data_IF_315665413428
#
_entry.id   IF_315665413428
#
_cell.length_a   1.000
_cell.length_b   1.000
_cell.length_c   1.000
_cell.angle_alpha   90.00
_cell.angle_beta   90.00
_cell.angle_gamma   90.00
#
_symmetry.space_group_name_H-M   'P 1'
#
loop_
_entity.id
_entity.type
_entity.pdbx_description
1 polymer ?
#
# COMPACT_ATOMS: atom_id res chain seq x y z
N UNK A 1 1.56 49.57 44.66
CA UNK A 1 1.43 50.88 44.73
C UNK A 1 0.70 51.56 43.80
N UNK A 2 -1.47 50.96 44.17
CA UNK A 2 -1.88 52.29 44.30
C UNK A 2 -2.20 52.77 42.94
N UNK A 3 -3.61 52.79 42.78
CA UNK A 3 -4.26 53.29 41.82
C UNK A 3 -4.61 54.66 41.98
N UNK A 4 -4.58 55.74 40.71
CA UNK A 4 -5.98 56.05 41.45
C UNK A 4 -7.06 55.91 40.02
N UNK A 5 -8.64 55.74 40.66
CA UNK A 5 -9.60 55.86 39.87
C UNK A 5 -10.04 57.83 39.61
N UNK A 6 -10.76 58.45 38.35
CA UNK A 6 -11.38 59.21 38.53
C UNK A 6 -12.73 59.10 37.39
N UNK A 7 -13.80 59.28 37.80
CA UNK A 7 -15.10 59.07 37.44
C UNK A 7 -15.89 59.96 37.19
N UNK A 8 -16.66 60.61 36.09
CA UNK A 8 -17.92 61.30 35.67
C UNK A 8 -18.90 60.23 35.13
N UNK A 9 -19.93 60.43 35.22
CA UNK A 9 -21.49 60.60 35.60
C UNK A 9 -21.95 61.04 34.33
N UNK A 10 -22.92 60.63 33.82
CA UNK A 10 -24.45 61.20 33.40
C UNK A 10 -24.72 62.39 32.36
N UNK A 11 -24.88 61.85 31.81
CA UNK A 11 -26.61 62.26 30.36
C UNK A 11 -27.20 61.67 29.92
N UNK A 12 -28.49 61.03 30.67
CA UNK A 12 -29.76 60.67 29.76
C UNK A 12 -30.14 61.95 28.90
N UNK A 13 -30.61 60.93 27.66
CA UNK A 13 -31.90 62.27 26.96
C UNK A 13 -32.29 60.54 26.48
N UNK A 14 -33.87 61.03 26.72
CA UNK A 14 -34.68 59.50 26.10
C UNK A 14 -35.52 60.64 25.10
N UNK A 15 -35.65 59.71 23.84
CA UNK A 15 -36.59 60.10 23.05
C UNK A 15 -37.68 59.23 22.45
N UNK A 16 -38.95 58.97 22.82
CA UNK A 16 -39.75 57.45 22.46
C UNK A 16 -40.09 57.63 21.04
N UNK A 17 -40.37 56.42 20.44
CA UNK A 17 -41.16 55.69 19.70
C UNK A 17 -41.57 56.47 18.12
N UNK A 18 -40.84 55.64 17.05
CA UNK A 18 -42.35 55.36 16.05
C UNK A 18 -41.81 53.58 15.94
N UNK A 19 -43.45 53.68 15.74
CA UNK A 19 -43.37 51.66 15.70
C UNK A 19 -43.39 51.71 14.18
N UNK A 20 -43.09 50.99 13.43
CA UNK A 20 -43.11 50.72 11.87
C UNK A 20 -42.39 48.96 12.26
N UNK A 21 -43.84 47.94 12.19
CA UNK A 21 -44.37 46.74 11.94
C UNK A 21 -43.71 46.70 10.34
N UNK A 22 -42.75 45.69 10.27
CA UNK A 22 -42.37 45.05 8.74
C UNK A 22 -41.96 43.58 9.33
N UNK A 23 -42.87 42.65 9.26
CA UNK A 23 -42.12 41.68 9.53
C UNK A 23 -42.26 40.76 7.99
N UNK A 24 -41.13 40.14 7.82
CA UNK A 24 -41.03 39.36 6.21
C UNK A 24 -39.81 38.45 6.75
N UNK A 25 -40.28 37.01 6.68
CA UNK A 25 -38.84 36.35 7.26
C UNK A 25 -36.86 36.49 6.58
N UNK A 26 -36.44 36.44 7.54
CA UNK A 26 -35.19 36.04 7.37
C UNK A 26 -34.82 34.48 8.27
N UNK A 27 -35.15 33.45 7.53
CA UNK A 27 -34.92 31.93 7.92
C UNK A 27 -33.65 31.53 6.85
N UNK A 28 -32.91 31.87 6.87
CA UNK A 28 -31.64 30.77 6.61
C UNK A 28 -31.79 29.47 5.92
N UNK A 29 -32.01 29.85 4.73
CA UNK A 29 -31.96 28.28 4.34
C UNK A 29 -30.34 27.32 4.56
N UNK A 30 -29.24 28.02 4.20
CA UNK A 30 -27.92 27.95 4.64
C UNK A 30 -27.67 27.28 5.78
N UNK A 31 -28.27 27.20 6.99
CA UNK A 31 -28.02 26.78 8.23
C UNK A 31 -28.69 25.51 8.51
N UNK A 32 -30.06 25.61 7.32
CA UNK A 32 -30.91 24.54 7.59
C UNK A 32 -30.29 22.79 6.64
N UNK A 33 -29.52 23.56 5.39
CA UNK A 33 -28.98 22.94 4.41
C UNK A 33 -27.43 21.88 5.44
N UNK A 34 -26.97 23.28 5.99
CA UNK A 34 -25.74 22.56 6.54
C UNK A 34 -26.05 21.60 7.96
N UNK A 35 -27.02 22.09 8.92
CA UNK A 35 -27.18 21.07 9.97
C UNK A 35 -27.76 19.58 9.44
N UNK A 36 -28.24 19.65 7.61
CA UNK A 36 -28.83 18.01 7.25
C UNK A 36 -27.78 17.35 6.85
N UNK A 37 -26.94 17.88 6.39
CA UNK A 37 -25.47 17.67 5.50
C UNK A 37 -24.54 16.89 7.09
N UNK A 38 -24.88 18.02 8.01
CA UNK A 38 -23.95 17.38 9.48
C UNK A 38 -24.42 15.70 9.73
N UNK A 39 -25.88 15.53 9.65
CA UNK A 39 -26.56 15.29 10.20
C UNK A 39 -26.26 13.70 9.29
N UNK A 40 -26.46 13.92 8.30
CA UNK A 40 -26.02 12.72 7.60
C UNK A 40 -24.45 12.28 7.40
N UNK A 41 -23.33 13.33 7.50
CA UNK A 41 -22.23 12.56 7.93
C UNK A 41 -22.32 11.61 8.73
N UNK A 42 -22.87 12.16 10.21
CA UNK A 42 -22.78 11.26 11.72
C UNK A 42 -23.43 10.20 11.20
N UNK A 43 -24.32 9.90 10.33
CA UNK A 43 -25.18 8.98 9.86
C UNK A 43 -24.35 7.64 9.38
N UNK A 44 -24.01 8.29 8.09
CA UNK A 44 -22.57 7.27 7.71
C UNK A 44 -21.40 6.79 8.45
N UNK A 45 -20.97 7.54 9.42
CA UNK A 45 -19.61 7.39 10.08
C UNK A 45 -20.42 6.44 11.49
N UNK A 46 -21.13 6.18 11.70
CA UNK A 46 -22.40 4.72 12.83
C UNK A 46 -22.49 4.08 11.88
N UNK A 47 -23.29 4.39 10.35
CA UNK A 47 -22.92 2.80 9.58
C UNK A 47 -22.01 2.45 9.02
N UNK A 48 -20.75 3.29 8.94
CA UNK A 48 -19.32 2.23 8.74
C UNK A 48 -18.90 1.59 10.47
N UNK A 49 -18.92 2.21 11.48
CA UNK A 49 -19.08 1.42 12.47
C UNK A 49 -19.00 0.92 12.99
N UNK A 50 -20.73 0.65 12.48
CA UNK A 50 -20.85 -0.63 13.24
C UNK A 50 -22.37 -0.98 11.97
N UNK A 51 -21.66 -2.26 11.67
CA UNK A 51 -22.31 -2.78 10.38
C UNK A 51 -23.65 -3.03 10.41
N UNK A 52 -24.31 -3.58 11.80
CA UNK A 52 -25.80 -3.76 12.59
C UNK A 52 -26.54 -2.57 12.34
N UNK A 53 -25.73 -1.03 12.38
CA UNK A 53 -26.66 0.37 11.95
C UNK A 53 -27.51 0.16 10.39
N UNK A 54 -28.59 0.40 10.20
CA UNK A 54 -28.77 0.51 9.07
C UNK A 54 -27.91 1.93 8.54
N UNK A 55 -28.31 1.67 7.08
CA UNK A 55 -27.89 2.74 6.11
C UNK A 55 -29.06 3.95 6.45
N UNK A 56 -28.24 5.52 6.59
CA UNK A 56 -29.28 6.02 6.46
C UNK A 56 -30.10 6.50 5.22
N UNK A 57 -31.34 6.92 5.33
CA UNK A 57 -31.86 7.04 3.95
C UNK A 57 -31.64 8.30 3.48
N UNK A 58 -31.61 7.89 2.10
CA UNK A 58 -31.17 9.35 1.50
C UNK A 58 -31.64 9.56 -0.01
N UNK A 59 -32.99 8.72 -0.24
CA UNK A 59 -34.02 9.23 -1.40
C UNK A 59 -35.26 9.88 -1.14
N UNK A 60 -34.98 10.38 0.04
CA UNK A 60 -35.30 11.87 -0.01
C UNK A 60 -34.48 13.23 0.22
N UNK A 61 -33.83 13.13 -0.27
CA UNK A 61 -32.25 14.07 0.05
C UNK A 61 -31.89 14.28 -1.43
N UNK A 62 -31.58 15.60 -1.40
CA UNK A 62 -30.88 15.88 -2.74
C UNK A 62 -29.78 14.97 -3.20
N UNK A 63 -29.39 15.22 -4.14
CA UNK A 63 -27.87 14.37 -4.59
C UNK A 63 -27.00 15.17 -4.18
N UNK A 64 -26.68 16.60 -4.61
CA UNK A 64 -25.44 16.68 -3.96
C UNK A 64 -25.58 16.92 -2.82
N UNK A 65 -26.04 17.08 -1.71
CA UNK A 65 -25.74 17.16 -0.37
C UNK A 65 -25.63 15.48 -0.10
N UNK A 66 -26.18 14.93 -0.47
CA UNK A 66 -26.00 12.99 -0.15
C UNK A 66 -24.20 12.85 -1.06
N UNK A 67 -23.65 13.47 -1.65
CA UNK A 67 -22.44 13.47 -2.42
C UNK A 67 -21.53 14.27 -1.53
N UNK A 68 -21.82 15.14 -1.22
CA UNK A 68 -21.11 16.59 -0.24
C UNK A 68 -20.99 15.73 1.10
N UNK A 69 -21.91 14.79 1.84
CA UNK A 69 -21.88 13.84 2.69
C UNK A 69 -21.11 13.10 2.77
N UNK A 70 -21.08 11.87 1.84
CA UNK A 70 -20.20 10.96 1.30
C UNK A 70 -18.74 11.65 0.92
N UNK A 71 -18.12 12.56 0.29
CA UNK A 71 -17.04 12.70 0.34
C UNK A 71 -16.45 13.64 1.06
N UNK A 72 -16.71 13.96 2.10
CA UNK A 72 -16.90 15.10 3.18
C UNK A 72 -15.90 13.52 4.76
N UNK A 73 -16.79 12.59 3.84
CA UNK A 73 -16.61 11.69 5.29
C UNK A 73 -15.23 10.63 5.29
N UNK A 74 -15.24 10.28 3.51
CA UNK A 74 -14.37 9.50 2.85
C UNK A 74 -12.67 10.49 2.77
N UNK A 75 -13.22 11.40 2.75
CA UNK A 75 -11.85 12.47 2.41
C UNK A 75 -11.10 12.90 4.11
N UNK A 76 -12.19 13.07 5.09
CA UNK A 76 -11.93 12.98 6.39
C UNK A 76 -10.69 11.76 6.48
N UNK A 77 -11.36 10.31 6.17
CA UNK A 77 -10.25 8.79 6.73
C UNK A 77 -9.24 9.14 5.67
N UNK A 78 -9.40 9.50 4.46
CA UNK A 78 -8.05 9.42 3.89
C UNK A 78 -6.88 10.40 4.63
N UNK A 79 -7.24 11.85 4.95
CA UNK A 79 -6.60 12.36 5.06
C UNK A 79 -5.21 12.12 6.74
N UNK A 80 -6.92 11.02 7.57
CA UNK A 80 -5.87 10.19 8.81
C UNK A 80 -5.33 9.64 7.91
N UNK A 81 -5.63 8.74 7.32
CA UNK A 81 -4.42 7.24 6.65
C UNK A 81 -3.27 8.04 6.04
N UNK A 82 -3.21 9.28 5.94
CA UNK A 82 -2.19 9.59 4.65
C UNK A 82 -1.33 9.98 5.87
N UNK A 83 -1.60 10.85 7.01
CA UNK A 83 -0.78 11.03 8.36
C UNK A 83 -0.52 9.96 9.30
N UNK A 84 -0.89 8.23 8.82
CA UNK A 84 -0.96 7.59 9.44
C UNK A 84 0.30 6.61 8.69
N UNK A 85 1.16 7.10 7.59
CA UNK A 85 1.53 5.79 6.55
C UNK A 85 0.81 5.17 5.65
N UNK A 86 -0.39 5.67 5.12
CA UNK A 86 -1.04 4.79 4.22
C UNK A 86 -0.71 5.74 3.12
N UNK A 87 -0.56 4.33 2.00
CA UNK A 87 -0.66 4.96 0.57
C UNK A 87 -1.75 4.56 -0.33
N UNK A 88 -2.01 5.09 -1.27
CA UNK A 88 -3.10 4.55 -2.57
C UNK A 88 -3.22 3.10 -2.22
N UNK A 89 -2.15 2.48 -3.19
CA UNK A 89 -2.51 1.14 -3.08
C UNK A 89 -2.54 0.10 -1.59
N UNK A 90 -1.84 0.92 -0.96
CA UNK A 90 -2.22 -0.51 0.73
C UNK A 90 -3.34 -0.06 0.88
N UNK A 91 -4.16 1.29 0.61
CA UNK A 91 -6.04 1.20 0.79
C UNK A 91 -6.45 0.54 0.01
N UNK A 92 -5.91 0.51 -1.19
CA UNK A 92 -6.82 -0.58 -2.74
C UNK A 92 -6.60 -2.32 -1.93
N UNK A 93 -5.61 -2.66 -1.39
CA UNK A 93 -5.22 -3.57 -1.36
C UNK A 93 -6.05 -4.18 0.21
N UNK A 94 -6.27 -3.39 1.34
CA UNK A 94 -7.23 -3.50 1.91
C UNK A 94 -8.74 -3.57 1.78
N UNK A 95 -8.97 -3.11 0.37
CA UNK A 95 -10.87 -2.82 0.71
C UNK A 95 -10.61 -4.19 -0.72
N UNK A 96 -10.54 -4.64 -1.28
CA UNK A 96 -9.75 -5.76 -2.01
C UNK A 96 -9.78 -6.94 -1.50
N UNK A 97 -9.31 -6.84 -0.11
CA UNK A 97 -9.15 -8.40 0.71
C UNK A 97 -11.03 -8.15 1.48
N UNK A 98 -11.06 -6.83 1.82
CA UNK A 98 -12.35 -7.14 3.22
C UNK A 98 -14.01 -6.98 2.29
N UNK A 99 -13.80 -6.26 0.91
CA UNK A 99 -15.11 -5.95 0.55
C UNK A 99 -15.55 -6.48 -0.60
N UNK A 100 -16.29 -6.10 -1.43
CA UNK A 100 -16.69 -6.90 -2.65
C UNK A 100 -16.19 -5.76 -3.89
N UNK A 101 -16.48 -6.05 -5.34
CA UNK A 101 -15.76 -5.05 -6.45
C UNK A 101 -16.42 -3.87 -6.36
N UNK A 102 -17.71 -3.74 -5.71
CA UNK A 102 -18.48 -2.94 -5.91
C UNK A 102 -17.81 -1.69 -4.90
N UNK A 103 -17.42 -1.95 -4.02
CA UNK A 103 -16.69 -0.89 -2.96
C UNK A 103 -15.66 -0.71 -3.43
N UNK A 104 -14.67 -1.63 -3.93
CA UNK A 104 -13.40 -1.32 -4.80
C UNK A 104 -13.40 -0.33 -5.79
N UNK A 105 -14.54 -0.30 -6.50
CA UNK A 105 -14.99 0.39 -7.44
C UNK A 105 -15.05 1.90 -7.05
N UNK A 106 -15.76 2.24 -5.95
CA UNK A 106 -16.10 3.33 -5.28
C UNK A 106 -15.03 3.66 -4.99
N UNK A 107 -13.97 2.90 -4.05
CA UNK A 107 -12.66 3.40 -3.58
C UNK A 107 -11.41 4.23 -4.62
N UNK A 108 -11.48 3.51 -5.93
CA UNK A 108 -10.61 3.48 -6.90
C UNK A 108 -10.83 4.81 -7.55
N UNK A 109 -12.75 5.63 -7.54
CA UNK A 109 -12.88 6.44 -8.00
C UNK A 109 -12.65 7.71 -7.00
N UNK A 110 -13.11 7.55 -5.16
CA UNK A 110 -13.01 8.56 -4.50
C UNK A 110 -11.72 8.43 -4.44
N UNK A 111 -10.26 7.91 -4.66
CA UNK A 111 -8.94 8.02 -4.70
C UNK A 111 -8.89 9.01 -5.96
N UNK A 112 -9.01 8.64 -7.33
CA UNK A 112 -8.78 10.06 -8.04
C UNK A 112 -9.20 10.99 -7.93
N UNK A 113 -10.81 11.31 -7.42
CA UNK A 113 -11.00 12.43 -6.92
C UNK A 113 -9.70 12.79 -5.80
N UNK A 114 -9.36 12.41 -4.97
CA UNK A 114 -8.79 13.05 -3.83
C UNK A 114 -7.50 13.21 -4.41
N UNK A 115 -6.67 12.64 -5.58
CA UNK A 115 -5.31 13.27 -5.93
C UNK A 115 -5.32 14.55 -6.32
N UNK A 116 -6.72 14.28 -7.45
CA UNK A 116 -6.76 15.85 -7.71
C UNK A 116 -6.84 16.92 -7.06
N UNK A 117 -7.03 16.74 -5.98
CA UNK A 117 -6.61 17.98 -4.72
C UNK A 117 -5.32 18.78 -4.84
N UNK A 118 -4.28 17.42 -4.81
CA UNK A 118 -2.78 17.87 -4.48
C UNK A 118 -2.21 18.38 -5.99
N UNK A 119 -1.23 19.25 -5.55
CA UNK A 119 -0.53 20.28 -6.56
C UNK A 119 0.50 19.06 -7.09
N UNK A 120 1.11 18.52 -6.11
CA UNK A 120 2.31 17.96 -6.11
C UNK A 120 1.90 16.68 -5.29
N UNK A 121 2.25 15.46 -6.14
CA UNK A 121 2.12 14.18 -5.84
C UNK A 121 3.84 13.63 -5.96
N UNK A 122 4.29 12.58 -4.86
CA UNK A 122 5.40 12.04 -4.88
C UNK A 122 5.63 11.17 -5.87
N UNK A 123 6.42 10.51 -6.82
CA UNK A 123 6.32 9.64 -8.09
C UNK A 123 5.88 8.48 -7.33
N UNK A 124 6.09 8.09 -6.16
CA UNK A 124 5.72 6.46 -6.04
C UNK A 124 4.14 6.35 -5.92
N UNK A 125 3.49 7.38 -5.37
CA UNK A 125 1.81 7.80 -5.38
C UNK A 125 1.34 7.76 -7.12
N UNK A 126 2.37 8.61 -7.51
CA UNK A 126 1.71 8.39 -9.27
C UNK A 126 1.56 7.18 -9.73
N UNK A 127 3.00 6.66 -9.43
CA UNK A 127 2.94 5.10 -10.03
C UNK A 127 1.63 4.25 -9.58
N UNK A 128 1.04 4.45 -7.94
CA UNK A 128 0.18 3.80 -7.46
C UNK A 128 -1.06 3.86 -7.87
N UNK A 129 -1.36 5.04 -8.06
CA UNK A 129 -2.68 5.70 -8.34
C UNK A 129 -3.13 4.86 -10.64
N UNK A 130 -1.88 4.98 -11.10
CA UNK A 130 -1.70 4.45 -12.27
C UNK A 130 -2.35 2.86 -12.36
N UNK A 131 -1.16 2.68 -11.34
CA UNK A 131 -1.30 0.93 -11.27
C UNK A 131 -2.52 -0.03 -10.84
N UNK A 132 -3.49 0.82 -10.33
CA UNK A 132 -5.16 0.39 -9.72
C UNK A 132 -5.97 1.71 -10.87
N UNK A 133 -5.52 2.09 -11.65
CA UNK A 133 -6.29 2.81 -13.15
C UNK A 133 -7.10 3.65 -12.42
N UNK A 134 -6.86 4.90 -11.20
CA UNK A 134 -7.63 5.58 -10.46
C UNK A 134 -7.73 6.76 -11.25
N UNK A 135 -8.45 7.09 -12.04
CA UNK A 135 -8.91 7.70 -13.27
C UNK A 135 -10.23 8.20 -13.47
N UNK A 136 -10.38 9.41 -13.30
CA UNK A 136 -11.91 10.19 -13.70
C UNK A 136 -12.69 9.93 -14.59
N UNK A 137 -13.22 9.23 -15.17
CA UNK A 137 -14.28 8.78 -15.65
C UNK A 137 -15.81 9.33 -15.88
N UNK A 138 -16.29 10.17 -14.80
CA UNK A 138 -17.41 11.33 -14.81
C UNK A 138 -17.20 12.66 -14.75
N UNK A 139 -18.56 13.05 -14.84
CA UNK A 139 -18.64 14.18 -14.54
C UNK A 139 -18.17 15.36 -13.04
N UNK A 140 -17.23 15.61 -13.03
CA UNK A 140 -16.64 15.83 -11.45
C UNK A 140 -18.04 17.15 -11.16
N UNK A 141 -18.42 17.70 -12.02
CA UNK A 141 -19.48 19.24 -11.57
C UNK A 141 -21.08 18.44 -11.29
N UNK A 142 -21.33 17.28 -11.54
CA UNK A 142 -22.62 16.00 -10.84
C UNK A 142 -22.11 15.20 -10.14
N UNK A 143 -23.20 14.97 -9.25
CA UNK A 143 -23.03 14.19 -8.10
C UNK A 143 -22.46 12.79 -8.21
N UNK A 144 -21.38 12.25 -7.68
CA UNK A 144 -20.59 11.02 -7.91
C UNK A 144 -21.49 9.91 -7.52
N UNK A 145 -21.85 9.95 -6.73
CA UNK A 145 -22.44 8.64 -6.24
C UNK A 145 -23.86 8.39 -6.83
N UNK A 146 -24.61 9.08 -7.49
CA UNK A 146 -25.59 8.84 -8.84
C UNK A 146 -24.56 8.20 -10.34
N UNK A 147 -24.02 9.32 -10.54
CA UNK A 147 -23.32 8.60 -11.89
C UNK A 147 -22.56 7.15 -11.22
N UNK A 148 -21.91 6.79 -10.57
CA UNK A 148 -21.61 5.76 -10.02
C UNK A 148 -22.73 4.64 -10.41
N UNK A 149 -23.65 4.83 -9.27
CA UNK A 149 -24.97 3.98 -9.53
C UNK A 149 -25.49 3.27 -10.91
N UNK A 150 -25.66 4.96 -11.66
CA UNK A 150 -26.22 4.48 -13.21
C UNK A 150 -25.13 3.79 -13.72
N UNK A 151 -23.89 4.17 -13.44
CA UNK A 151 -23.08 3.00 -14.54
C UNK A 151 -22.83 1.61 -14.49
N UNK A 152 -23.20 1.33 -12.78
CA UNK A 152 -23.08 -0.23 -12.34
C UNK A 152 -24.27 -0.73 -12.53
N UNK A 153 -25.54 0.05 -12.98
CA UNK A 153 -27.30 -0.66 -12.76
C UNK A 153 -27.51 -0.22 -11.90
N UNK A 154 -27.53 0.49 -10.51
CA UNK A 154 -27.63 0.14 -9.28
C UNK A 154 -28.06 1.54 -8.97
N UNK A 155 -29.09 1.24 -7.82
CA UNK A 155 -30.00 2.48 -7.18
C UNK A 155 -28.68 3.65 -6.21
N UNK A 156 -28.99 4.93 -6.36
CA UNK A 156 -28.18 5.69 -4.86
C UNK A 156 -27.91 4.62 -3.84
N UNK A 157 -28.79 4.03 -3.49
CA UNK A 157 -28.88 3.71 -1.92
C UNK A 157 -27.59 2.79 -2.08
N UNK A 158 -27.40 2.23 -3.29
CA UNK A 158 -26.40 0.66 -3.34
C UNK A 158 -25.10 1.66 -3.26
N UNK A 159 -24.89 2.74 -3.91
CA UNK A 159 -24.01 3.49 -3.81
C UNK A 159 -23.18 4.02 -2.83
N UNK A 160 -24.13 4.52 -2.10
CA UNK A 160 -24.01 4.82 -0.42
C UNK A 160 -23.60 3.84 0.40
N UNK A 161 -24.37 2.80 -0.02
CA UNK A 161 -24.11 1.24 0.68
C UNK A 161 -22.60 1.42 0.54
N UNK A 162 -22.10 1.40 -0.69
CA UNK A 162 -20.64 0.85 -1.26
C UNK A 162 -19.39 2.09 -1.01
N UNK A 163 -19.86 3.25 -0.47
CA UNK A 163 -18.95 4.02 0.14
C UNK A 163 -19.32 3.95 1.72
N UNK A 164 -20.06 3.62 2.27
CA UNK A 164 -20.32 2.89 3.79
C UNK A 164 -19.26 1.92 3.94
N UNK A 165 -18.94 0.91 2.90
CA UNK A 165 -18.47 -0.38 3.23
C UNK A 165 -16.97 0.28 3.02
N UNK A 166 -16.68 0.79 1.92
CA UNK A 166 -15.33 1.57 2.14
C UNK A 166 -14.61 2.51 3.53
N UNK A 167 -15.43 3.11 3.86
CA UNK A 167 -15.68 3.79 5.13
C UNK A 167 -15.45 2.70 6.24
N UNK A 168 -15.66 1.78 6.47
CA UNK A 168 -16.26 0.95 7.17
C UNK A 168 -14.54 0.01 7.44
N UNK A 169 -13.98 -0.21 6.30
CA UNK A 169 -12.39 -0.49 5.70
C UNK A 169 -11.53 0.36 6.65
N UNK A 170 -11.73 1.90 6.28
CA UNK A 170 -10.80 2.84 6.53
C UNK A 170 -10.25 3.11 7.83
N UNK A 171 -11.88 3.41 8.74
CA UNK A 171 -11.97 4.04 9.78
C UNK A 171 -11.23 2.47 10.99
N UNK A 172 -11.13 1.66 10.40
CA UNK A 172 -10.61 0.65 11.77
C UNK A 172 -9.02 0.10 11.70
N UNK A 173 -8.86 0.67 10.42
CA UNK A 173 -6.89 0.68 9.75
C UNK A 173 -5.77 1.50 10.97
N UNK A 174 -5.49 0.26 11.32
CA UNK A 174 -3.97 1.04 12.21
C UNK A 174 -2.80 1.87 11.76
N UNK A 175 -1.88 2.22 12.25
CA UNK A 175 -0.79 3.33 12.32
C UNK A 175 -0.18 2.36 11.49
N UNK A 176 0.77 2.94 10.60
CA UNK A 176 1.64 2.61 9.95
C UNK A 176 3.11 3.51 9.52
N UNK A 177 4.63 2.84 9.94
CA UNK A 177 5.51 3.06 9.69
C UNK A 177 5.44 4.67 8.59
N UNK A 178 5.60 5.52 7.92
CA UNK A 178 5.68 6.53 6.81
C UNK A 178 6.79 6.04 6.52
N UNK A 179 6.66 5.76 5.05
CA UNK A 179 7.73 4.96 3.63
C UNK A 179 7.86 6.00 2.79
N UNK A 180 6.96 6.97 2.61
CA UNK A 180 6.58 7.81 1.78
C UNK A 180 5.89 9.18 2.42
N UNK A 181 6.58 10.62 2.10
CA UNK A 181 5.84 11.63 2.63
C UNK A 181 4.60 11.60 1.89
N UNK A 182 3.35 12.28 3.33
CA UNK A 182 2.24 12.64 2.53
C UNK A 182 2.02 13.51 1.35
N UNK A 183 0.52 13.33 0.67
CA UNK A 183 0.60 14.14 -0.32
C UNK A 183 0.21 15.55 -0.32
N UNK A 184 0.71 16.66 -1.12
CA UNK A 184 0.87 17.33 -1.23
C UNK A 184 2.13 17.94 0.29
N UNK A 185 2.62 17.59 0.57
CA UNK A 185 4.33 16.83 0.65
C UNK A 185 5.12 18.15 -0.10
N UNK A 186 6.23 19.11 -0.36
CA UNK A 186 6.69 20.19 -1.03
C UNK A 186 7.84 19.09 -1.21
N UNK A 187 8.00 18.59 -2.95
CA UNK A 187 9.00 17.90 -3.62
C UNK A 187 10.42 18.38 -3.25
N UNK A 188 10.58 19.72 -3.09
CA UNK A 188 11.77 19.94 -2.44
C UNK A 188 12.22 19.33 -1.59
N UNK A 189 11.64 19.24 -0.62
CA UNK A 189 11.77 18.36 0.55
C UNK A 189 12.38 16.58 0.27
N UNK A 190 12.52 15.84 -0.91
CA UNK A 190 12.56 15.03 -1.40
C UNK A 190 13.70 14.77 -2.34
N UNK A 191 14.64 15.02 -1.55
CA UNK A 191 16.21 14.55 -2.29
C UNK A 191 16.33 13.16 -1.92
N UNK A 192 15.68 12.26 -3.13
CA UNK A 192 15.60 10.98 -3.11
C UNK A 192 16.68 10.61 -4.49
N UNK A 193 17.81 10.24 -4.22
CA UNK A 193 18.64 10.10 -5.00
C UNK A 193 18.32 8.85 -6.13
N UNK A 194 17.74 9.40 -7.01
CA UNK A 194 17.02 8.59 -8.45
C UNK A 194 18.64 7.26 -8.48
N UNK A 195 18.35 6.10 -8.53
CA UNK A 195 19.00 4.74 -9.42
C UNK A 195 18.74 5.92 -10.73
N UNK A 196 19.96 5.53 -11.75
CA UNK A 196 19.98 6.67 -13.26
C UNK A 196 19.00 5.69 -13.69
N UNK A 197 17.54 6.22 -14.07
CA UNK A 197 16.43 5.54 -14.92
C UNK A 197 16.90 5.25 -15.99
N UNK A 198 17.83 5.54 -16.86
CA UNK A 198 18.59 4.09 -17.80
C UNK A 198 19.40 3.15 -17.16
N UNK A 199 19.78 3.04 -15.91
CA UNK A 199 20.16 1.45 -15.53
C UNK A 199 18.88 0.61 -14.89
N UNK A 200 17.72 1.21 -14.13
CA UNK A 200 16.73 0.44 -13.96
C UNK A 200 16.16 0.34 -15.47
N UNK A 201 15.61 0.78 -16.43
CA UNK A 201 15.14 0.30 -17.47
C UNK A 201 15.95 -0.40 -18.35
N UNK A 202 17.60 -0.74 -17.81
CA UNK A 202 18.06 -1.49 -18.68
C UNK A 202 18.17 -2.80 -17.72
N UNK A 203 18.27 -2.72 -16.85
CA UNK A 203 18.15 -3.55 -16.25
C UNK A 203 16.00 -4.68 -16.17
N UNK A 204 15.23 -3.60 -16.14
CA UNK A 204 14.03 -4.02 -16.92
C UNK A 204 13.88 -4.76 -17.77
N UNK A 205 14.37 -4.00 -18.60
CA UNK A 205 15.53 -4.56 -20.24
C UNK A 205 15.43 -6.08 -20.37
N UNK A 206 16.10 -6.31 -19.77
CA UNK A 206 17.56 -7.29 -19.91
C UNK A 206 16.37 -8.17 -19.38
N UNK A 207 15.35 -8.53 -18.04
CA UNK A 207 14.48 -9.02 -17.21
C UNK A 207 13.48 -9.15 -18.49
N UNK A 208 12.86 -8.65 -18.92
CA UNK A 208 11.17 -8.63 -20.01
C UNK A 208 12.03 -9.66 -20.85
N UNK A 209 13.45 -9.08 -21.58
CA UNK A 209 13.83 -9.96 -22.32
C UNK A 209 14.15 -11.64 -22.03
N UNK A 210 14.86 -11.78 -20.94
CA UNK A 210 14.70 -13.09 -19.81
C UNK A 210 13.39 -14.12 -19.79
N UNK A 211 12.02 -13.06 -19.64
CA UNK A 211 11.05 -13.55 -19.72
C UNK A 211 10.77 -13.96 -21.26
N UNK A 212 10.13 -13.09 -22.04
CA UNK A 212 10.32 -13.33 -23.43
C UNK A 212 10.78 -14.87 -24.46
N UNK A 213 12.02 -14.85 -24.12
CA UNK A 213 12.83 -15.94 -24.59
C UNK A 213 12.22 -17.50 -24.54
N UNK A 214 12.29 -18.60 -25.18
CA UNK A 214 12.05 -19.60 -25.02
C UNK A 214 12.88 -20.68 -24.76
N UNK A 215 14.38 -19.72 -24.88
CA UNK A 215 15.62 -20.51 -24.58
C UNK A 215 15.93 -20.17 -23.18
N UNK A 216 16.15 -21.72 -21.97
CA UNK A 216 16.56 -21.39 -20.99
C UNK A 216 17.42 -20.68 -20.58
N UNK A 217 19.07 -21.40 -21.42
CA UNK A 217 20.54 -20.90 -21.36
C UNK A 217 20.59 -19.64 -21.59
N UNK A 218 19.57 -18.86 -22.51
CA UNK A 218 19.53 -17.32 -22.62
C UNK A 218 19.25 -16.50 -21.54
N UNK A 219 17.59 -17.11 -21.28
CA UNK A 219 17.00 -16.55 -20.09
C UNK A 219 17.77 -16.21 -18.64
N UNK A 220 18.86 -17.42 -18.55
CA UNK A 220 19.60 -17.64 -17.60
C UNK A 220 20.78 -16.21 -17.80
N UNK A 221 21.23 -16.41 -18.64
CA UNK A 221 22.45 -15.71 -19.39
C UNK A 221 22.11 -13.79 -19.13
N UNK A 222 20.70 -13.47 -19.68
CA UNK A 222 20.53 -12.47 -19.61
C UNK A 222 20.01 -11.97 -18.15
N UNK A 223 19.81 -12.66 -17.31
CA UNK A 223 19.18 -12.42 -15.49
C UNK A 223 20.74 -12.31 -15.42
N UNK A 224 21.50 -13.10 -15.52
CA UNK A 224 22.89 -13.11 -14.80
C UNK A 224 23.43 -11.33 -15.32
N UNK A 225 23.35 -11.06 -16.80
CA UNK A 225 24.01 -9.98 -16.97
C UNK A 225 23.27 -8.94 -16.31
N UNK A 226 21.86 -9.12 -15.95
CA UNK A 226 21.24 -8.04 -15.06
C UNK A 226 22.03 -8.01 -13.90
N UNK A 227 21.87 -9.32 -13.03
CA UNK A 227 22.68 -9.01 -11.62
C UNK A 227 24.38 -8.12 -11.84
N UNK A 228 25.03 -8.90 -12.66
CA UNK A 228 26.01 -7.93 -13.38
C UNK A 228 26.08 -6.64 -13.48
N UNK A 229 25.23 -6.57 -13.82
CA UNK A 229 25.05 -5.04 -14.30
C UNK A 229 24.53 -4.05 -12.93
N UNK A 230 23.83 -4.72 -12.54
CA UNK A 230 23.37 -3.89 -10.87
C UNK A 230 24.54 -3.91 -9.93
N UNK A 231 25.48 -5.09 -9.83
CA UNK A 231 27.08 -5.17 -8.82
C UNK A 231 27.32 -4.38 -9.36
N UNK A 232 27.61 -3.73 -10.80
CA UNK A 232 28.47 -2.98 -11.05
C UNK A 232 28.32 -1.44 -10.72
N UNK A 233 26.85 -1.09 -10.88
CA UNK A 233 26.00 -0.03 -10.64
C UNK A 233 26.45 0.25 -9.13
N UNK A 234 26.29 -1.26 -8.19
CA UNK A 234 26.42 -0.63 -6.84
C UNK A 234 27.81 0.09 -6.72
N UNK A 235 28.74 -0.69 -7.34
CA UNK A 235 30.09 -0.69 -6.98
C UNK A 235 30.51 0.97 -7.65
N UNK A 236 30.22 1.44 -8.41
CA UNK A 236 30.37 2.32 -9.21
C UNK A 236 30.47 3.72 -8.90
N UNK A 237 29.18 3.93 -7.96
CA UNK A 237 28.87 4.73 -7.29
C UNK A 237 29.23 5.35 -6.17
N UNK A 238 30.47 5.23 -5.67
CA UNK A 238 30.82 4.94 -4.01
C UNK A 238 31.31 5.81 -3.54
N UNK A 239 32.29 7.12 -4.41
CA UNK A 239 32.82 7.62 -3.29
C UNK A 239 32.05 9.66 -2.46
N UNK A 240 30.68 9.50 -3.79
CA UNK A 240 30.22 11.16 -3.40
C UNK A 240 28.78 11.00 -2.63
N UNK A 241 27.80 9.80 -2.50
CA UNK A 241 26.44 9.85 -1.85
C UNK A 241 26.24 9.36 -0.80
N UNK A 242 25.93 10.16 0.20
CA UNK A 242 25.04 9.79 2.01
C UNK A 242 24.22 8.27 0.95
N UNK A 243 24.03 7.09 2.25
CA UNK A 243 23.11 6.13 2.02
C UNK A 243 21.50 6.75 1.84
N UNK A 244 20.94 5.87 0.39
CA UNK A 244 20.08 6.17 0.00
C UNK A 244 18.71 5.17 0.75
N UNK A 245 18.91 4.46 1.77
CA UNK A 245 18.20 3.59 2.32
C UNK A 245 16.94 4.16 2.23
N UNK A 246 15.82 3.22 1.99
CA UNK A 246 14.22 3.69 2.02
C UNK A 246 13.53 2.42 2.14
N UNK A 247 12.17 2.66 2.10
CA UNK A 247 11.34 1.10 2.33
C UNK A 247 10.30 1.09 1.64
N UNK A 248 9.69 -0.37 1.38
CA UNK A 248 8.90 -0.47 0.28
C UNK A 248 7.59 -1.72 0.75
N UNK A 249 6.48 -1.53 0.48
CA UNK A 249 5.49 -2.38 1.32
C UNK A 249 5.11 -3.62 -0.20
N UNK A 250 5.56 -4.56 -0.11
CA UNK A 250 5.40 -5.72 -1.09
C UNK A 250 3.92 -6.60 -0.74
N UNK A 251 3.11 -6.64 -1.17
CA UNK A 251 1.57 -6.67 -0.91
C UNK A 251 1.65 -8.09 -1.62
N UNK A 252 0.95 -9.49 -0.57
CA UNK A 252 1.00 -10.64 -0.86
C UNK A 252 -0.50 -10.99 -1.07
N UNK A 253 -0.91 -12.06 -1.76
CA UNK A 253 -2.08 -12.88 -1.64
C UNK A 253 -2.29 -13.58 -0.14
N UNK A 254 -3.41 -13.97 0.19
CA UNK A 254 -3.91 -14.02 2.05
C UNK A 254 -3.43 -15.58 1.76
N UNK A 255 -3.60 -16.46 0.82
CA UNK A 255 -3.62 -18.07 0.57
C UNK A 255 -2.24 -18.29 0.74
N UNK A 256 -2.06 -18.88 1.98
CA UNK A 256 -0.59 -19.49 2.20
C UNK A 256 0.73 -18.48 2.55
N UNK A 257 -0.14 -17.14 3.34
CA UNK A 257 0.48 -16.11 3.53
C UNK A 257 2.13 -16.05 3.85
N UNK A 258 2.23 -17.00 5.14
CA UNK A 258 3.29 -17.27 5.83
C UNK A 258 4.30 -18.03 4.75
N UNK A 259 4.21 -18.71 3.82
CA UNK A 259 5.32 -19.68 3.43
C UNK A 259 5.63 -18.56 2.29
N UNK A 260 4.76 -17.58 1.93
CA UNK A 260 4.89 -16.72 0.50
C UNK A 260 5.73 -15.63 1.65
N UNK A 261 5.55 -14.83 2.39
CA UNK A 261 6.28 -14.03 3.04
C UNK A 261 7.65 -14.78 3.45
N UNK A 262 7.69 -15.61 3.80
CA UNK A 262 9.07 -16.39 4.01
C UNK A 262 9.94 -16.41 2.55
N UNK A 263 9.54 -16.94 1.78
CA UNK A 263 10.30 -16.48 0.32
C UNK A 263 10.39 -15.27 0.45
N UNK A 264 9.71 -14.04 0.23
CA UNK A 264 10.13 -12.75 0.08
C UNK A 264 11.22 -11.82 1.20
N UNK A 265 11.16 -12.88 2.80
CA UNK A 265 12.20 -12.83 3.47
C UNK A 265 13.47 -13.12 3.25
N UNK A 266 13.51 -14.64 2.94
CA UNK A 266 14.91 -14.84 2.45
C UNK A 266 15.36 -14.21 1.11
N UNK A 267 14.81 -14.29 0.25
CA UNK A 267 14.61 -13.16 -0.89
C UNK A 267 15.76 -11.63 -0.17
N UNK A 268 14.99 -11.18 0.63
CA UNK A 268 15.42 -9.72 1.40
C UNK A 268 16.67 -9.89 1.56
N UNK A 269 16.78 -11.03 3.02
CA UNK A 269 18.78 -11.48 3.51
C UNK A 269 19.24 -11.38 2.41
N UNK A 270 19.31 -12.31 1.47
CA UNK A 270 20.22 -12.80 0.52
C UNK A 270 20.41 -11.20 -0.35
N UNK A 271 19.61 -10.20 -0.31
CA UNK A 271 19.86 -9.35 -1.24
C UNK A 271 20.11 -7.87 -0.57
N UNK A 272 20.59 -8.37 1.52
CA UNK A 272 21.11 -7.36 2.12
C UNK A 272 19.99 -6.43 2.75
N UNK A 273 19.02 -6.57 2.14
CA UNK A 273 17.74 -5.83 2.87
C UNK A 273 17.17 -6.75 4.05
N UNK A 274 16.47 -6.14 4.88
CA UNK A 274 15.66 -6.47 6.23
C UNK A 274 13.93 -6.56 5.72
N UNK A 275 13.34 -7.47 6.16
CA UNK A 275 11.97 -7.97 5.98
C UNK A 275 11.35 -7.77 7.06
N UNK A 276 9.87 -7.11 7.26
CA UNK A 276 9.09 -7.26 8.48
C UNK A 276 7.19 -7.74 7.76
N UNK A 277 7.05 -8.52 8.51
CA UNK A 277 5.80 -9.19 8.37
C UNK A 277 4.71 -8.48 8.92
N UNK A 278 3.46 -8.46 8.42
CA UNK A 278 2.36 -7.76 8.93
C UNK A 278 1.27 -8.67 8.94
N UNK A 279 0.25 -9.02 9.73
CA UNK A 279 -0.80 -9.46 9.33
C UNK A 279 -1.86 -8.72 8.84
N UNK A 280 -1.51 -7.70 8.37
CA UNK A 280 -2.42 -7.08 7.35
C UNK A 280 -2.35 -7.32 5.84
N UNK A 281 -1.26 -8.80 5.31
CA UNK A 281 -1.06 -9.19 3.99
C UNK A 281 0.01 -8.34 3.15
N UNK A 282 1.43 -8.10 3.88
CA UNK A 282 2.02 -7.49 3.24
C UNK A 282 3.25 -8.11 4.06
N UNK A 283 4.77 -7.61 2.96
CA UNK A 283 5.47 -7.35 3.54
C UNK A 283 6.27 -6.07 3.98
N UNK A 284 7.10 -5.44 4.85
CA UNK A 284 7.65 -4.38 4.90
C UNK A 284 9.42 -4.62 4.21
N UNK A 285 9.47 -3.93 3.41
CA UNK A 285 10.99 -4.09 2.81
C UNK A 285 11.53 -3.40 3.59
N UNK A 286 13.20 -2.87 4.29
CA UNK A 286 13.93 -1.71 4.02
C UNK A 286 15.32 -2.03 3.64
N UNK A 287 15.80 -1.76 2.42
CA UNK A 287 17.04 -1.51 1.80
C UNK A 287 17.36 -0.52 0.98
N UNK A 288 18.60 -0.71 -0.31
CA UNK A 288 18.98 0.21 -1.24
C UNK A 288 17.62 0.59 -2.22
N UNK A 289 17.57 1.20 -2.87
CA UNK A 289 16.76 1.41 -3.86
C UNK A 289 16.79 0.21 -4.83
N UNK A 290 17.84 -0.13 -5.57
CA UNK A 290 18.07 -1.02 -6.35
C UNK A 290 17.88 -2.59 -6.05
N UNK A 291 18.02 -2.64 -4.09
CA UNK A 291 18.38 -4.07 -3.87
C UNK A 291 16.44 -4.06 -3.38
N UNK A 292 16.00 -3.03 -3.15
CA UNK A 292 14.54 -3.72 -3.44
C UNK A 292 13.89 -3.83 -4.68
N UNK A 293 14.05 -3.48 -5.71
CA UNK A 293 13.57 -3.55 -6.99
C UNK A 293 13.68 -5.33 -7.19
N UNK A 294 15.32 -5.39 -6.88
CA UNK A 294 15.66 -7.05 -7.14
C UNK A 294 14.68 -7.99 -6.65
N UNK A 295 14.86 -7.72 -5.06
CA UNK A 295 13.59 -8.43 -4.20
C UNK A 295 12.58 -8.66 -4.64
N UNK A 296 12.01 -7.56 -4.89
CA UNK A 296 10.68 -7.50 -5.61
C UNK A 296 10.11 -7.85 -6.72
N UNK A 297 11.51 -8.17 -7.51
CA UNK A 297 10.89 -9.00 -9.10
C UNK A 297 11.59 -10.42 -8.75
N UNK A 298 12.87 -10.85 -7.95
CA UNK A 298 12.70 -11.87 -7.35
C UNK A 298 11.80 -12.93 -6.69
N UNK A 299 11.56 -11.97 -6.23
CA UNK A 299 10.09 -12.67 -5.05
C UNK A 299 8.68 -12.90 -6.01
N UNK A 300 8.88 -12.04 -6.86
CA UNK A 300 7.56 -12.49 -7.65
C UNK A 300 7.49 -13.50 -8.53
N UNK A 301 8.53 -13.78 -9.27
CA UNK A 301 9.23 -14.63 -10.07
C UNK A 301 8.89 -15.94 -9.56
N UNK A 302 9.87 -16.10 -7.89
CA UNK A 302 10.26 -17.31 -7.64
C UNK A 302 8.65 -17.55 -6.61
N UNK A 303 7.52 -16.76 -6.78
CA UNK A 303 5.97 -17.16 -6.08
C UNK A 303 5.65 -17.88 -6.83
N UNK A 304 5.74 -17.45 -8.23
CA UNK A 304 4.82 -17.89 -9.99
C UNK A 304 5.53 -19.43 -9.81
N UNK A 305 6.89 -19.58 -10.03
CA UNK A 305 8.09 -20.76 -9.84
C UNK A 305 6.93 -21.82 -8.94
N UNK A 306 7.02 -21.39 -7.63
CA UNK A 306 6.72 -22.19 -6.42
C UNK A 306 4.95 -22.71 -6.77
N UNK A 307 4.36 -21.64 -7.16
CA UNK A 307 2.99 -21.75 -6.93
C UNK A 307 2.53 -23.07 -8.68
N UNK A 308 3.44 -23.00 -9.40
CA UNK A 308 3.74 -23.66 -10.84
C UNK A 308 3.91 -25.91 -10.19
N UNK A 309 5.10 -25.48 -9.30
CA UNK A 309 5.27 -26.62 -9.12
C UNK A 309 4.62 -27.36 -8.04
N UNK A 310 4.01 -26.35 -6.95
CA UNK A 310 3.44 -26.74 -6.29
C UNK A 310 1.92 -27.35 -6.96
N UNK A 311 1.43 -27.23 -8.15
CA UNK A 311 0.52 -27.60 -8.54
C UNK A 311 0.52 -28.54 -9.30
N UNK A 312 1.80 -28.94 -9.97
CA UNK A 312 2.21 -29.72 -10.54
C UNK A 312 1.94 -31.08 -9.77
N UNK A 313 2.59 -30.89 -8.39
CA UNK A 313 2.87 -31.97 -7.16
C UNK A 313 1.29 -32.82 -6.92
N UNK A 314 0.65 -31.73 -6.71
CA UNK A 314 -1.00 -32.50 -6.46
C UNK A 314 -2.03 -33.24 -7.76
N UNK A 315 -1.34 -32.76 -9.29
CA UNK A 315 -2.25 -33.00 -10.43
C UNK A 315 -2.52 -34.27 -10.33
N UNK A 316 -1.99 -35.44 -9.93
CA UNK A 316 -1.98 -36.86 -10.10
C UNK A 316 -2.77 -37.51 -8.62
N UNK A 317 -3.08 -36.19 -7.63
CA UNK A 317 -2.91 -36.46 -6.77
C UNK A 317 -5.16 -36.54 -6.64
N UNK A 318 -5.26 -37.76 -5.80
CA UNK A 318 -6.94 -37.99 -5.75
C UNK A 318 -7.46 -37.21 -4.63
N UNK A 319 -9.20 -36.96 -4.96
CA UNK A 319 -9.62 -35.98 -3.97
C UNK A 319 -9.19 -37.00 -2.29
N UNK A 320 -8.85 -36.29 -1.19
CA UNK A 320 -8.50 -37.00 0.08
C UNK A 320 -6.68 -37.12 0.10
N UNK A 321 -6.02 -36.62 -0.54
CA UNK A 321 -4.50 -37.08 -0.96
C UNK A 321 -4.22 -35.80 -0.14
N UNK A 322 -3.14 -36.09 0.70
CA UNK A 322 -2.17 -34.97 1.60
C UNK A 322 -1.84 -33.72 0.70
N UNK A 323 -1.67 -34.21 -0.81
CA UNK A 323 -0.67 -33.40 -1.53
C UNK A 323 -1.91 -32.23 -1.79
N UNK A 324 -3.03 -32.58 -1.86
CA UNK A 324 -3.99 -31.78 -2.21
C UNK A 324 -4.52 -30.64 -1.02
N UNK A 325 -3.92 -30.92 0.22
CA UNK A 325 -4.08 -30.16 1.69
C UNK A 325 -3.49 -29.01 1.71
N UNK A 326 -3.84 -28.38 2.75
CA UNK A 326 -3.61 -26.84 3.20
C UNK A 326 -2.08 -27.25 4.01
N UNK A 327 -2.05 -27.84 5.08
CA UNK A 327 -0.47 -28.39 5.32
C UNK A 327 0.19 -28.90 4.51
N UNK A 328 0.26 -29.95 3.40
CA UNK A 328 1.26 -29.98 2.17
C UNK A 328 1.56 -28.75 2.20
N UNK A 329 0.47 -27.71 1.40
CA UNK A 329 1.30 -26.67 0.85
C UNK A 329 1.73 -25.54 1.48
N UNK A 330 1.28 -25.62 2.71
CA UNK A 330 2.32 -25.18 3.98
C UNK A 330 3.39 -25.20 3.68
N UNK A 331 3.70 -26.76 4.15
CA UNK A 331 4.99 -27.07 4.88
C UNK A 331 5.62 -26.73 3.24
N UNK A 332 5.33 -27.34 2.37
CA UNK A 332 6.16 -27.26 0.67
C UNK A 332 6.40 -25.78 0.53
N UNK A 333 5.56 -24.55 0.57
CA UNK A 333 6.34 -23.44 0.77
C UNK A 333 7.52 -22.89 1.71
N UNK A 334 7.47 -23.23 2.77
CA UNK A 334 8.33 -23.25 3.64
C UNK A 334 9.93 -23.84 3.23
N UNK A 335 9.58 -25.08 2.91
CA UNK A 335 10.78 -25.87 2.82
C UNK A 335 11.04 -25.34 1.11
N UNK A 336 10.88 -24.78 0.43
CA UNK A 336 10.73 -24.10 -0.88
C UNK A 336 11.26 -22.66 -0.31
N UNK A 337 11.04 -21.94 0.16
CA UNK A 337 11.73 -20.84 0.87
C UNK A 337 13.30 -20.96 1.44
N UNK A 338 13.01 -22.20 2.28
CA UNK A 338 14.44 -22.06 3.13
C UNK A 338 15.65 -23.23 2.20
N UNK A 339 15.04 -23.61 1.68
CA UNK A 339 15.98 -24.01 0.17
C UNK A 339 16.46 -22.81 -0.83
N UNK A 340 15.78 -22.29 -1.26
CA UNK A 340 15.96 -20.97 -2.09
C UNK A 340 16.97 -20.22 -1.04
N UNK A 341 16.91 -19.90 0.31
CA UNK A 341 17.76 -18.68 0.81
C UNK A 341 18.82 -20.12 1.31
N UNK A 342 19.24 -21.26 1.13
CA UNK A 342 20.57 -21.91 1.26
C UNK A 342 21.06 -21.78 -0.24
N UNK A 343 20.51 -21.41 -1.14
CA UNK A 343 21.29 -21.78 -2.73
C UNK A 343 21.39 -19.87 -3.18
N UNK A 344 20.67 -19.11 -2.54
CA UNK A 344 20.74 -17.69 -2.65
C UNK A 344 22.46 -17.24 -1.81
N UNK A 345 22.13 -17.72 -0.74
CA UNK A 345 23.17 -17.68 0.50
C UNK A 345 24.70 -18.04 -0.70
N UNK A 346 24.78 -19.33 -0.85
CA UNK A 346 25.61 -19.96 -1.52
C UNK A 346 26.23 -19.28 -2.74
N UNK A 347 25.24 -18.32 -3.61
CA UNK A 347 25.49 -17.93 -4.72
C UNK A 347 26.14 -16.65 -4.62
N UNK A 348 25.91 -16.30 -3.30
CA UNK A 348 26.26 -14.37 -2.83
C UNK A 348 27.64 -14.75 -2.52
N UNK A 349 28.20 -16.28 -2.00
CA UNK A 349 29.77 -15.94 -1.36
C UNK A 349 30.95 -15.04 -2.16
N UNK A 350 31.18 -13.86 -2.02
CA UNK A 350 32.01 -13.30 -2.68
C UNK A 350 33.49 -14.08 -2.96
N UNK A 351 34.00 -14.30 -3.87
CA UNK A 351 35.56 -14.98 -4.13
C UNK A 351 35.98 -13.59 -3.15
N UNK A 352 37.41 -14.43 -2.92
CA UNK A 352 37.88 -13.63 -1.52
C UNK A 352 39.13 -12.32 -2.26
N UNK A 353 38.75 -12.38 -3.70
CA UNK A 353 40.33 -10.98 -4.17
C UNK A 353 39.66 -10.25 -4.26
N UNK A 354 38.53 -9.16 -3.97
CA UNK A 354 38.09 -8.04 -3.94
C UNK A 354 38.06 -7.63 -2.68
N UNK A 355 39.28 -7.45 -1.87
CA UNK A 355 39.26 -6.43 -0.35
C UNK A 355 38.73 -5.65 -0.03
N UNK A 356 38.67 -4.82 -1.46
CA UNK A 356 37.79 -3.39 -1.63
C UNK A 356 36.38 -3.27 -1.61
N UNK A 357 35.65 -4.03 -1.45
CA UNK A 357 34.44 -3.99 -1.57
C UNK A 357 33.84 -4.62 -0.38
N UNK A 358 34.31 -5.13 0.75
CA UNK A 358 33.79 -5.35 2.00
C UNK A 358 33.43 -4.59 3.16
N UNK A 359 34.12 -3.51 2.96
CA UNK A 359 34.12 -2.56 4.12
C UNK A 359 32.58 -1.84 3.20
N UNK A 360 32.26 -1.54 1.63
CA UNK A 360 31.28 -0.88 1.21
C UNK A 360 29.95 -1.89 1.82
N UNK A 361 29.85 -3.25 1.66
CA UNK A 361 28.79 -3.49 1.63
C UNK A 361 28.90 -3.78 3.11
N UNK A 362 29.52 -3.37 4.08
CA UNK A 362 29.20 -3.70 5.24
C UNK A 362 28.69 -2.57 5.93
N UNK A 363 28.88 -1.00 5.21
CA UNK A 363 28.53 0.44 5.33
C UNK A 363 27.32 0.66 4.84
N UNK A 364 26.76 -0.52 3.98
CA UNK A 364 25.04 -0.40 3.59
C UNK A 364 24.17 -1.32 4.32
N UNK A 365 24.94 -2.77 4.37
CA UNK A 365 24.05 -3.31 5.58
C UNK A 365 24.13 -2.29 6.91
N UNK A 366 24.57 -1.43 7.36
CA UNK A 366 24.93 -1.00 8.49
C UNK A 366 23.88 -0.02 8.39
N UNK A 367 23.74 0.62 7.67
CA UNK A 367 22.76 2.00 7.18
C UNK A 367 21.43 1.39 6.96
N UNK A 368 21.10 0.14 6.50
CA UNK A 368 19.99 -0.65 6.35
C UNK A 368 19.46 -0.79 7.65
N UNK A 369 20.07 -1.66 8.73
CA UNK A 369 20.07 -2.13 9.86
C UNK A 369 19.71 -0.53 11.18
N UNK A 370 20.40 0.57 11.27
CA UNK A 370 20.64 1.89 11.72
C UNK A 370 18.90 2.24 11.32
N UNK A 371 18.52 2.41 9.98
CA UNK A 371 17.23 2.90 9.48
C UNK A 371 15.98 1.74 9.55
N UNK A 372 16.34 0.56 9.79
CA UNK A 372 15.18 -0.71 10.13
C UNK A 372 15.02 0.00 11.83
N UNK A 373 15.95 0.19 12.67
CA UNK A 373 16.04 -0.15 14.01
C UNK A 373 15.30 1.55 14.28
N UNK A 374 15.60 2.48 13.48
CA UNK A 374 14.27 3.82 13.45
C UNK A 374 13.07 3.38 13.17
N UNK A 375 12.64 2.61 12.26
CA UNK A 375 11.43 2.52 11.76
C UNK A 375 10.84 1.42 12.70
N UNK A 376 11.15 0.41 12.69
CA UNK A 376 10.55 -0.78 13.64
C UNK A 376 11.24 -1.25 15.28
N UNK A 377 10.68 -0.38 16.04
CA UNK A 377 11.08 -0.61 17.23
C UNK A 377 9.92 -1.65 18.17
N UNK A 378 9.49 -2.74 17.73
CA UNK A 378 8.25 -3.57 18.30
C UNK A 378 8.45 -4.61 17.33
N UNK A 379 9.60 -5.37 16.46
CA UNK A 379 9.75 -7.02 16.12
C UNK A 379 9.73 -7.68 16.94
N UNK A 380 8.62 -9.03 16.67
CA UNK A 380 9.23 -10.39 17.50
C UNK A 380 9.40 -10.55 16.15
N UNK A 381 10.41 -11.94 16.57
CA UNK A 381 10.73 -13.20 15.67
C UNK A 381 9.48 -14.19 15.43
N UNK A 382 8.88 -14.26 14.13
CA UNK A 382 7.99 -15.70 13.82
C UNK A 382 8.32 -16.87 13.39
N UNK A 383 8.09 -18.30 14.23
CA UNK A 383 8.82 -19.27 13.76
C UNK A 383 7.36 -20.09 13.30
N UNK A 384 7.13 -20.87 12.30
CA UNK A 384 5.99 -21.63 11.29
C UNK A 384 6.09 -23.05 11.68
N UNK A 385 5.79 -23.48 12.41
CA UNK A 385 5.94 -25.20 12.73
C UNK A 385 5.41 -26.02 11.37
N UNK A 386 6.42 -26.97 11.11
CA UNK A 386 6.33 -27.37 9.82
C UNK A 386 5.12 -28.87 10.22
N UNK A 387 4.40 -29.46 9.26
CA UNK A 387 3.75 -30.61 9.50
C UNK A 387 3.26 -31.57 8.66
N UNK A 388 3.80 -31.59 7.35
CA UNK A 388 3.78 -32.37 6.56
C UNK A 388 5.67 -32.74 6.06
N UNK A 389 5.50 -34.06 6.11
CA UNK A 389 6.95 -33.94 5.47
C UNK A 389 6.92 -34.14 3.92
N UNK A 390 6.11 -34.93 3.70
CA UNK A 390 5.90 -34.99 2.11
C UNK A 390 5.92 -33.64 1.40
N UNK A 391 4.97 -32.59 1.96
CA UNK A 391 5.05 -31.56 1.30
C UNK A 391 6.62 -30.77 1.55
N UNK A 392 7.09 -30.89 2.87
CA UNK A 392 8.66 -30.25 2.98
C UNK A 392 9.67 -30.84 1.43
N UNK A 393 9.47 -32.62 1.22
CA UNK A 393 10.30 -32.94 0.48
C UNK A 393 10.06 -32.44 -0.87
N UNK A 394 8.67 -32.21 -1.66
CA UNK A 394 8.95 -31.58 -2.64
C UNK A 394 8.60 -30.57 -2.73
N UNK A 395 8.69 -29.26 -1.68
CA UNK A 395 8.64 -27.83 -1.46
C UNK A 395 10.43 -28.14 -1.89
N UNK A 396 11.42 -28.78 -1.15
CA UNK A 396 12.66 -28.38 -1.75
C UNK A 396 12.87 -28.95 -2.29
N UNK A 397 12.86 -29.94 -3.54
CA UNK A 397 13.16 -30.37 -4.44
C UNK A 397 12.47 -29.55 -5.75
N UNK A 398 11.43 -29.11 -5.37
CA UNK A 398 11.29 -27.73 -6.60
C UNK A 398 12.03 -26.85 -6.60
N UNK A 399 12.45 -26.08 -5.46
CA UNK A 399 13.48 -25.48 -5.18
C UNK A 399 14.63 -25.20 -5.80
N UNK A 400 15.35 -26.75 -5.91
CA UNK A 400 16.58 -27.64 -6.11
C UNK A 400 16.52 -26.97 -7.79
N UNK A 401 15.27 -27.19 -8.37
CA UNK A 401 15.13 -27.00 -9.92
C UNK A 401 14.56 -25.47 -10.34
N UNK A 402 14.49 -24.49 -9.25
CA UNK A 402 13.79 -23.16 -9.62
C UNK A 402 15.31 -22.38 -9.99
N UNK A 403 14.57 -21.60 -10.84
CA UNK A 403 15.55 -20.61 -11.73
C UNK A 403 15.89 -19.40 -10.54
N UNK A 404 16.86 -19.03 -10.05
CA UNK A 404 17.24 -18.11 -9.11
C UNK A 404 17.62 -16.75 -10.24
N UNK A 405 17.41 -17.03 -11.44
CA UNK A 405 17.46 -15.63 -12.01
C UNK A 405 16.28 -15.28 -12.41
N UNK A 406 17.01 -13.55 -12.14
CA UNK A 406 15.45 -12.51 -12.25
C UNK A 406 15.08 -12.95 -13.72
N UNK A 407 13.72 -13.32 -13.60
CA UNK A 407 13.08 -13.91 -14.53
C UNK A 407 11.83 -11.98 -15.14
#
# INVERSE_FOLDING_TARGET
>A
MRLPAHGARLARSGARRAATRTGCGDTTPERGQSAVVSSLREALWRAAANRRAGLPRTSSLPPAEVDDAVQAVLRRAFEHLWEHGWLPYDVFEMVRREEDERALSFLVDSLALEAGRYSALHPRWQEQLEEIEATIWWDVTQPHVDQWASRHIELREDGVAAAVAVLGVLITLPGLPEIVPKPGTPLSAIDHHHVDPKILNRVRGLLAKAESTAFPEEAEALSTKAQELVTRHALERMPLEAATTTSRRLWLDKRYFDGKAQVVHVVAEANRCRAVVYDLGFVALVGEELDLEIVELLSASLLVQATRAMIAAGEKARKGDEARSAVFRKSFLLSYAHRIGERLRTANEVPADDDRLLPVLAARKKAVEEYFGTMFTRTVSKSTPVRSAAGWDAGRSAADRANLSIT
#
